data_IF_028189732246
#
_entry.id   IF_028189732246
#
_cell.length_a   1.000
_cell.length_b   1.000
_cell.length_c   1.000
_cell.angle_alpha   90.00
_cell.angle_beta   90.00
_cell.angle_gamma   90.00
#
_symmetry.space_group_name_H-M   'P 1'
#
loop_
_entity.id
_entity.type
_entity.pdbx_description
1 polymer ?
#
# COMPACT_ATOMS: atom_id res chain seq x y z
N UNK A 1 -1.80 -11.29 -23.44
CA UNK A 1 -0.74 -10.60 -22.60
C UNK A 1 1.06 -9.97 -23.30
N UNK A 2 1.46 -10.99 -23.99
CA UNK A 2 2.15 -10.65 -24.98
C UNK A 2 2.56 -9.85 -26.29
N UNK A 3 1.03 -9.75 -26.75
CA UNK A 3 1.15 -8.47 -27.77
C UNK A 3 1.18 -7.01 -27.23
N UNK A 4 0.10 -6.72 -26.21
CA UNK A 4 0.59 -5.44 -25.74
C UNK A 4 1.77 -4.62 -24.87
N UNK A 5 2.54 -6.02 -24.45
CA UNK A 5 3.84 -5.61 -24.40
C UNK A 5 5.02 -5.03 -25.30
N UNK A 6 4.57 -5.85 -26.52
CA UNK A 6 5.17 -6.02 -27.90
C UNK A 6 4.96 -4.53 -28.52
N UNK A 7 3.77 -4.17 -28.32
CA UNK A 7 3.00 -2.59 -29.00
C UNK A 7 3.58 -1.65 -27.46
N UNK A 8 4.09 -1.75 -26.81
CA UNK A 8 4.93 -0.65 -26.33
C UNK A 8 5.94 -0.69 -26.02
N UNK A 9 7.18 -1.69 -26.37
CA UNK A 9 8.37 -1.80 -27.21
C UNK A 9 8.69 -0.66 -28.48
N UNK A 10 7.30 -1.32 -29.55
CA UNK A 10 7.56 -0.49 -30.62
C UNK A 10 7.21 0.77 -30.90
N UNK A 11 6.14 1.25 -29.63
CA UNK A 11 6.21 2.79 -29.61
C UNK A 11 7.27 3.62 -29.19
N UNK A 12 8.31 3.33 -28.12
CA UNK A 12 9.03 4.06 -27.51
C UNK A 12 10.60 3.95 -28.12
N UNK A 13 10.79 4.64 -28.75
CA UNK A 13 12.20 5.16 -29.24
C UNK A 13 13.27 5.07 -27.76
N UNK A 14 12.78 4.75 -26.93
CA UNK A 14 13.33 4.82 -25.34
C UNK A 14 13.89 3.57 -25.03
N UNK A 15 15.82 3.47 -25.04
CA UNK A 15 16.26 2.92 -25.17
C UNK A 15 16.61 1.74 -23.25
N UNK A 16 16.59 0.45 -23.49
CA UNK A 16 16.40 -0.03 -22.73
C UNK A 16 16.92 -0.14 -21.21
N UNK A 17 16.37 0.46 -20.37
CA UNK A 17 17.00 1.14 -18.95
C UNK A 17 18.31 0.53 -18.69
N UNK A 18 18.98 -0.59 -19.05
CA UNK A 18 20.24 -0.79 -18.89
C UNK A 18 21.36 0.14 -19.42
N UNK A 19 20.85 0.36 -20.63
CA UNK A 19 21.42 1.23 -21.86
C UNK A 19 21.45 2.50 -21.57
N UNK A 20 20.30 3.24 -20.89
CA UNK A 20 20.07 4.39 -19.89
C UNK A 20 21.31 4.60 -18.67
N UNK A 21 21.53 3.58 -18.39
CA UNK A 21 22.64 4.27 -17.10
C UNK A 21 23.76 3.67 -17.36
N UNK A 22 24.40 5.20 -17.81
CA UNK A 22 25.91 5.18 -18.16
C UNK A 22 26.91 4.54 -16.80
N UNK A 23 26.27 5.29 -16.33
CA UNK A 23 27.36 4.82 -14.75
C UNK A 23 26.70 3.44 -13.55
N UNK A 24 27.31 2.44 -13.92
CA UNK A 24 27.57 1.66 -13.33
C UNK A 24 27.38 1.09 -11.76
N UNK A 25 27.58 2.40 -11.38
CA UNK A 25 27.71 2.63 -9.89
C UNK A 25 26.23 2.47 -8.80
N UNK A 26 25.05 3.10 -9.83
CA UNK A 26 24.32 2.77 -9.50
C UNK A 26 23.68 1.18 -9.27
N UNK A 27 24.18 0.33 -10.12
CA UNK A 27 23.46 -0.83 -10.60
C UNK A 27 24.41 -1.95 -9.37
N UNK A 28 25.67 -1.18 -8.52
CA UNK A 28 25.89 -1.85 -7.95
C UNK A 28 24.95 -2.00 -6.07
N UNK A 29 24.83 -2.88 -6.11
CA UNK A 29 23.78 -3.77 -4.71
C UNK A 29 24.06 -3.04 -3.59
N UNK A 30 23.95 -1.67 -3.15
CA UNK A 30 24.71 -1.90 -2.11
C UNK A 30 25.05 -3.15 -0.60
N UNK A 31 25.83 -2.56 0.04
CA UNK A 31 25.54 -3.90 1.10
C UNK A 31 24.45 -3.94 1.88
N UNK A 32 23.92 -3.51 2.02
CA UNK A 32 22.27 -3.01 3.01
C UNK A 32 21.25 -3.00 2.16
N UNK A 33 20.43 -3.95 3.10
CA UNK A 33 19.18 -3.90 2.65
C UNK A 33 18.76 -3.49 3.48
N UNK A 34 17.64 -2.41 3.27
CA UNK A 34 16.66 -1.47 4.21
C UNK A 34 15.49 -2.00 4.64
N UNK A 35 15.02 -2.12 3.09
CA UNK A 35 13.32 -2.53 3.33
C UNK A 35 13.28 -3.80 2.95
N UNK A 36 12.55 -4.83 3.59
CA UNK A 36 12.16 -5.93 3.06
C UNK A 36 10.80 -5.82 2.37
N UNK A 37 10.11 -5.48 1.05
CA UNK A 37 8.24 -5.74 0.83
C UNK A 37 7.75 -7.01 0.75
N UNK A 38 6.95 -7.43 1.42
CA UNK A 38 6.48 -9.16 1.39
C UNK A 38 4.55 -9.04 0.61
N UNK A 39 4.34 -8.88 -0.31
CA UNK A 39 3.23 -9.68 -0.69
C UNK A 39 2.62 -11.05 -0.35
N UNK A 40 2.08 -10.48 0.62
CA UNK A 40 1.24 -11.95 1.25
C UNK A 40 0.21 -12.51 0.78
N UNK A 41 -0.34 -12.26 -0.51
CA UNK A 41 -1.29 -12.58 -1.13
C UNK A 41 -1.87 -11.60 -1.98
N UNK A 42 -3.03 -12.50 -3.00
CA UNK A 42 -3.60 -12.05 -3.98
C UNK A 42 -5.37 -11.67 -3.67
N UNK A 43 -5.68 -12.50 -2.38
CA UNK A 43 -7.39 -12.46 -2.05
C UNK A 43 -7.91 -10.97 -1.71
N UNK A 44 -8.58 -9.94 -2.24
CA UNK A 44 -9.17 -8.90 -1.75
C UNK A 44 -10.72 -8.60 -1.86
N UNK A 45 -11.05 -7.95 -0.96
CA UNK A 45 -12.29 -7.75 -0.53
C UNK A 45 -13.27 -6.97 -1.97
N UNK A 46 -12.37 -5.98 -2.63
CA UNK A 46 -12.35 -5.16 -3.36
C UNK A 46 -11.99 -5.58 -5.24
N UNK A 47 -12.41 -5.05 -5.93
CA UNK A 47 -11.86 -4.98 -7.27
C UNK A 47 -11.76 -3.30 -7.74
N UNK A 48 -10.65 -3.18 -7.65
CA UNK A 48 -10.48 -1.39 -8.14
C UNK A 48 -10.11 -1.36 -9.75
N UNK A 49 -10.14 -0.50 -9.86
CA UNK A 49 -9.74 -0.71 -11.65
C UNK A 49 -8.42 -0.76 -11.79
N UNK A 50 -7.59 0.17 -11.01
CA UNK A 50 -6.44 0.48 -10.89
C UNK A 50 -5.19 -0.87 -9.65
N UNK A 51 -6.08 -1.80 -9.97
CA UNK A 51 -5.11 -2.83 -9.07
C UNK A 51 -4.01 -3.42 -10.10
N UNK A 52 -2.81 -3.17 -9.53
CA UNK A 52 -1.69 -3.55 -10.26
C UNK A 52 -1.21 -4.93 -10.14
N UNK A 53 -1.42 -5.88 -8.95
CA UNK A 53 -1.79 -6.99 -8.38
C UNK A 53 -3.14 -8.14 -9.10
N UNK A 54 -3.75 -7.09 -9.76
CA UNK A 54 -5.09 -7.98 -10.22
C UNK A 54 -5.62 -8.42 -9.04
N UNK A 55 -5.68 -8.12 -7.75
CA UNK A 55 -6.46 -8.68 -6.30
C UNK A 55 -8.06 -8.61 -6.94
N UNK A 56 -8.66 -9.54 -5.98
CA UNK A 56 -9.82 -10.06 -5.74
C UNK A 56 -10.57 -11.27 -5.04
N UNK A 57 -11.99 -10.84 -4.89
CA UNK A 57 -12.54 -11.90 -3.63
C UNK A 57 -12.22 -13.34 -4.30
N UNK A 58 -12.17 -13.66 -5.80
CA UNK A 58 -12.26 -14.82 -6.27
C UNK A 58 -10.42 -15.85 -6.30
N UNK A 59 -9.40 -14.49 -5.93
CA UNK A 59 -8.10 -14.71 -5.61
C UNK A 59 -7.70 -15.66 -4.50
N UNK A 60 -6.84 -16.82 -4.54
CA UNK A 60 -6.92 -17.62 -3.41
C UNK A 60 -5.42 -17.95 -3.71
N UNK A 61 -4.24 -16.86 -3.84
CA UNK A 61 -3.13 -17.25 -3.64
C UNK A 61 -2.79 -16.48 -2.37
N UNK A 62 -2.24 -16.84 -1.58
CA UNK A 62 -1.80 -16.46 -0.20
C UNK A 62 -0.28 -16.75 0.00
N UNK A 63 0.43 -16.30 0.81
CA UNK A 63 1.63 -16.75 1.17
C UNK A 63 1.65 -17.71 2.63
N UNK A 64 2.17 -18.78 2.07
CA UNK A 64 2.20 -19.36 3.61
C UNK A 64 2.96 -18.72 4.89
N UNK A 65 2.62 -19.84 6.16
CA UNK A 65 3.09 -19.26 7.83
C UNK A 65 5.04 -20.05 6.80
N UNK A 66 5.04 -20.65 7.08
CA UNK A 66 6.78 -21.19 6.03
C UNK A 66 7.02 -20.12 5.21
N UNK A 67 6.47 -19.70 4.21
CA UNK A 67 7.29 -18.84 3.56
C UNK A 67 7.84 -17.31 4.35
N UNK A 68 6.58 -16.93 5.36
CA UNK A 68 6.70 -16.27 6.24
C UNK A 68 8.03 -16.51 7.16
N UNK A 69 8.28 -17.29 7.86
CA UNK A 69 9.19 -17.25 8.78
C UNK A 69 10.95 -17.37 7.90
N UNK A 70 10.59 -18.23 6.70
CA UNK A 70 12.15 -17.63 6.22
C UNK A 70 11.98 -16.37 5.81
N UNK A 71 11.41 -15.75 5.36
CA UNK A 71 11.32 -14.13 5.13
C UNK A 71 11.73 -13.24 6.07
N UNK A 72 11.16 -14.17 7.49
CA UNK A 72 12.10 -13.32 9.26
C UNK A 72 13.02 -13.64 8.84
N UNK A 73 13.53 -15.25 8.74
CA UNK A 73 14.96 -15.80 9.02
C UNK A 73 15.95 -14.69 8.17
N UNK A 74 15.29 -14.17 7.05
CA UNK A 74 16.22 -13.58 5.74
C UNK A 74 16.37 -11.91 6.85
N UNK A 75 14.97 -11.43 6.84
CA UNK A 75 15.31 -9.87 7.65
C UNK A 75 15.95 -9.83 8.75
N UNK A 76 16.03 -10.94 9.78
CA UNK A 76 17.35 -10.31 10.62
C UNK A 76 18.43 -11.13 10.39
N UNK A 77 18.65 -12.01 9.54
CA UNK A 77 20.13 -12.23 9.13
C UNK A 77 20.48 -10.69 7.95
N UNK A 78 19.78 -10.22 8.12
CA UNK A 78 20.43 -9.10 6.58
C UNK A 78 19.95 -8.19 7.67
N UNK A 79 19.73 -7.96 8.54
CA UNK A 79 19.46 -6.69 9.67
C UNK A 79 18.69 -5.48 9.10
N UNK A 80 17.44 -6.27 8.01
CA UNK A 80 16.65 -5.42 7.52
C UNK A 80 16.07 -4.16 8.83
N UNK A 81 15.45 -3.00 8.58
CA UNK A 81 15.13 -1.79 8.83
C UNK A 81 13.38 -1.62 8.89
N UNK A 82 13.09 -2.29 7.75
CA UNK A 82 11.75 -2.15 7.30
C UNK A 82 11.07 -3.50 6.75
N UNK A 83 10.11 -3.72 7.62
CA UNK A 83 8.87 -4.76 6.96
C UNK A 83 7.73 -3.92 6.42
N UNK A 84 7.55 -4.12 5.00
CA UNK A 84 6.60 -3.61 4.21
C UNK A 84 5.63 -4.63 3.63
N UNK A 85 4.38 -5.07 3.97
CA UNK A 85 3.20 -6.21 4.29
C UNK A 85 2.66 -4.95 3.12
N UNK A 86 1.88 -6.14 2.18
CA UNK A 86 1.40 -5.62 1.31
C UNK A 86 0.62 -6.68 0.60
N UNK A 87 -0.12 -6.85 -0.01
CA UNK A 87 -1.28 -7.28 -1.34
C UNK A 87 -2.33 -7.30 -1.79
N UNK A 88 -3.37 -7.94 -1.94
CA UNK A 88 -4.86 -7.49 -1.96
C UNK A 88 -5.07 -6.66 -1.02
N UNK A 89 -5.57 -7.61 -0.29
CA UNK A 89 -6.11 -7.12 1.28
C UNK A 89 -5.15 -7.88 2.11
N UNK A 90 -4.42 -7.39 2.68
CA UNK A 90 -3.23 -7.87 3.68
C UNK A 90 -4.23 -8.40 4.91
N UNK A 91 -5.30 -7.77 5.34
CA UNK A 91 -6.14 -8.34 6.34
C UNK A 91 -6.56 -9.79 5.94
N UNK A 92 -6.75 -10.13 4.77
CA UNK A 92 -7.23 -11.49 4.44
C UNK A 92 -6.55 -12.76 4.55
N UNK A 93 -5.21 -12.59 5.06
CA UNK A 93 -4.53 -13.49 5.47
C UNK A 93 -4.26 -13.95 6.85
N UNK A 94 -4.92 -15.07 7.08
CA UNK A 94 -4.91 -15.98 8.71
C UNK A 94 -3.38 -15.21 9.38
N UNK A 95 -2.37 -15.08 8.69
CA UNK A 95 -1.07 -15.22 9.20
C UNK A 95 -0.87 -13.71 9.55
N UNK A 96 -1.86 -12.75 9.29
CA UNK A 96 -1.32 -11.34 8.96
C UNK A 96 -0.83 -10.64 10.42
N UNK A 97 -1.76 -11.28 11.70
CA UNK A 97 -1.09 -10.61 12.79
C UNK A 97 0.08 -11.42 13.66
N UNK A 98 0.80 -12.53 13.38
CA UNK A 98 1.53 -13.06 13.78
C UNK A 98 3.07 -12.83 12.44
N UNK A 99 2.69 -12.41 11.66
CA UNK A 99 3.67 -11.48 10.80
C UNK A 99 3.71 -10.40 11.19
N UNK A 100 3.08 -9.33 11.42
CA UNK A 100 3.17 -8.32 12.33
C UNK A 100 3.72 -8.32 13.90
N UNK A 101 3.44 -9.30 14.65
CA UNK A 101 4.03 -9.50 15.67
C UNK A 101 5.32 -10.03 15.77
N UNK A 102 5.64 -10.91 14.70
CA UNK A 102 7.02 -11.18 14.77
C UNK A 102 8.01 -10.57 14.10
N UNK A 103 7.29 -9.59 13.05
CA UNK A 103 8.20 -8.73 12.24
C UNK A 103 8.62 -7.54 13.33
N UNK A 104 7.78 -7.07 14.60
CA UNK A 104 8.04 -5.74 15.03
C UNK A 104 8.98 -6.65 16.11
N UNK A 105 9.26 -7.56 16.47
CA UNK A 105 10.57 -8.01 17.20
C UNK A 105 12.21 -8.18 16.59
N UNK A 106 11.43 -8.41 15.49
CA UNK A 106 12.52 -8.37 14.26
C UNK A 106 13.64 -6.60 13.80
N UNK A 107 12.29 -5.96 13.39
CA UNK A 107 13.04 -4.60 12.98
C UNK A 107 12.44 -3.87 13.56
N UNK A 108 12.49 -2.20 13.62
CA UNK A 108 12.03 -1.31 14.30
C UNK A 108 10.84 -0.69 13.45
N UNK A 109 10.80 -0.84 12.08
CA UNK A 109 9.96 -0.42 11.68
C UNK A 109 8.69 -1.56 10.83
N UNK A 110 7.51 -1.62 11.13
CA UNK A 110 6.46 -2.28 10.17
C UNK A 110 5.47 -1.55 9.48
N UNK A 111 5.46 -1.88 8.32
CA UNK A 111 4.36 -1.22 7.35
C UNK A 111 3.57 -1.84 6.99
N UNK A 112 1.97 -1.54 6.87
CA UNK A 112 0.60 -2.45 6.49
C UNK A 112 0.02 -1.81 5.42
N UNK A 113 -0.03 -1.93 4.27
CA UNK A 113 -0.84 -1.62 3.25
C UNK A 113 -2.46 -1.71 3.34
N UNK A 114 -3.17 -0.86 3.38
CA UNK A 114 -4.65 -1.59 3.64
C UNK A 114 -5.00 -0.67 2.95
N UNK A 115 -6.29 -1.48 2.51
CA UNK A 115 -7.52 -1.05 1.26
C UNK A 115 -8.59 0.23 2.34
N UNK A 116 -8.57 0.06 3.36
CA UNK A 116 -9.40 0.53 4.89
C UNK A 116 -10.42 0.16 4.72
N UNK A 117 -11.55 -0.13 3.95
CA UNK A 117 -12.82 -1.11 3.83
C UNK A 117 -12.59 -2.21 4.30
N UNK A 118 -11.97 -3.06 4.26
CA UNK A 118 -11.86 -4.47 4.99
C UNK A 118 -11.61 -4.12 6.69
N UNK A 119 -10.89 -3.44 7.30
CA UNK A 119 -11.34 -3.22 8.62
C UNK A 119 -12.43 -2.68 9.06
N UNK A 120 -13.68 -2.69 8.19
CA UNK A 120 -15.00 -2.39 8.84
C UNK A 120 -15.79 -3.92 8.65
N UNK A 121 -15.13 -5.29 8.69
CA UNK A 121 -15.67 -6.34 8.10
C UNK A 121 -15.19 -6.87 9.86
N UNK A 122 -16.74 -7.21 10.53
CA UNK A 122 -16.01 -7.97 11.88
C UNK A 122 -15.27 -8.91 11.97
N UNK A 123 -14.87 -9.69 10.97
CA UNK A 123 -13.61 -10.53 11.05
C UNK A 123 -12.43 -9.68 11.05
N UNK A 124 -12.28 -8.42 10.63
CA UNK A 124 -10.78 -7.75 10.95
C UNK A 124 -10.95 -6.69 11.55
N UNK A 125 -12.14 -6.31 12.31
CA UNK A 125 -11.81 -5.18 12.95
C UNK A 125 -11.08 -5.06 14.17
N UNK A 126 -10.43 -6.15 14.42
CA UNK A 126 -9.79 -6.01 15.94
C UNK A 126 -8.32 -5.50 15.20
N UNK A 127 -7.43 -5.98 13.99
CA UNK A 127 -6.39 -5.99 13.77
C UNK A 127 -6.28 -4.38 13.56
N UNK A 128 -7.25 -3.38 13.79
CA UNK A 128 -6.39 -2.29 13.78
C UNK A 128 -6.07 -1.89 15.71
N UNK A 129 -6.56 -2.33 16.52
CA UNK A 129 -6.10 -2.69 17.79
C UNK A 129 -4.36 -3.34 17.58
N UNK A 130 -4.15 -4.39 16.35
CA UNK A 130 -3.07 -5.39 16.01
C UNK A 130 -2.10 -3.96 15.60
N UNK A 131 -2.34 -3.13 14.71
CA UNK A 131 -1.48 -2.29 14.45
C UNK A 131 -1.19 -1.41 15.70
N UNK A 132 -1.93 -0.49 16.33
CA UNK A 132 -1.57 0.18 17.31
C UNK A 132 -0.59 -0.34 18.18
N UNK A 133 -0.85 -1.21 18.82
CA UNK A 133 -0.13 -1.60 19.87
C UNK A 133 1.07 -2.37 19.41
N UNK A 134 1.44 -2.96 17.88
CA UNK A 134 2.78 -2.79 17.21
C UNK A 134 3.40 -1.94 16.70
N UNK A 135 2.58 -0.27 17.35
CA UNK A 135 3.07 0.96 16.16
C UNK A 135 2.92 0.97 15.05
N UNK A 136 2.75 -0.46 13.88
CA UNK A 136 2.50 -0.52 12.70
C UNK A 136 2.34 1.25 12.19
N UNK A 137 3.15 1.66 10.93
CA UNK A 137 2.83 2.52 10.12
C UNK A 137 1.67 2.00 8.90
N UNK A 138 0.32 2.84 8.99
CA UNK A 138 -0.75 2.65 8.44
C UNK A 138 -0.86 3.11 6.87
N UNK A 139 -0.24 2.06 6.19
CA UNK A 139 -0.70 3.03 4.72
C UNK A 139 -1.65 2.96 4.22
N UNK A 140 -2.85 3.70 3.63
CA UNK A 140 -3.60 3.16 3.28
C UNK A 140 -3.95 4.69 1.66
N UNK A 141 -4.75 3.68 1.25
CA UNK A 141 -5.53 3.95 -0.15
C UNK A 141 -6.47 5.10 -0.04
N UNK A 142 -6.29 5.94 -0.34
CA UNK A 142 -7.16 7.32 -0.38
C UNK A 142 -6.98 7.93 -1.71
N UNK A 143 -7.66 7.22 -3.01
CA UNK A 143 -7.39 8.13 -4.01
C UNK A 143 -7.35 9.54 -4.64
N UNK A 144 -8.71 9.57 -4.18
CA UNK A 144 -9.29 11.28 -3.66
C UNK A 144 -10.05 11.33 -2.80
N UNK A 145 -10.07 12.21 -1.84
CA UNK A 145 -10.81 12.90 -0.69
C UNK A 145 -12.15 13.10 -1.04
N UNK A 146 -13.21 12.49 -2.10
CA UNK A 146 -14.21 13.26 -2.78
C UNK A 146 -14.88 11.61 -3.03
N UNK A 147 -16.24 11.35 -2.89
CA UNK A 147 -17.36 10.20 -2.75
C UNK A 147 -17.07 9.68 -4.33
N UNK A 148 -17.79 10.47 -5.56
CA UNK A 148 -17.61 10.04 -6.55
C UNK A 148 -16.58 9.71 -7.32
N UNK A 149 -15.22 10.24 -7.11
CA UNK A 149 -13.77 10.27 -7.56
C UNK A 149 -13.58 9.14 -7.20
N UNK A 150 -13.20 8.69 -5.92
CA UNK A 150 -12.87 7.48 -5.13
C UNK A 150 -14.14 6.36 -5.76
N UNK A 151 -15.41 6.07 -5.97
CA UNK A 151 -15.98 4.90 -5.97
C UNK A 151 -16.20 4.68 -7.00
N UNK A 152 -15.92 5.85 -8.26
CA UNK A 152 -15.95 5.43 -9.43
C UNK A 152 -14.50 4.34 -9.67
N UNK A 153 -13.53 4.27 -8.80
CA UNK A 153 -12.47 3.71 -9.31
C UNK A 153 -12.59 2.34 -7.95
N UNK A 154 -13.44 2.29 -7.16
CA UNK A 154 -13.10 1.25 -5.70
C UNK A 154 -14.42 0.44 -5.48
N UNK A 155 -15.35 1.08 -6.57
CA UNK A 155 -17.10 0.67 -5.65
C UNK A 155 -17.83 1.64 -5.17
N UNK A 156 -19.10 1.67 -4.77
CA UNK A 156 -19.83 2.33 -4.79
C UNK A 156 -19.94 2.30 -3.15
N UNK A 157 -19.72 3.82 -2.44
CA UNK A 157 -19.74 3.46 -0.96
C UNK A 157 -18.53 3.48 -0.26
N UNK A 158 -17.25 3.34 -0.97
CA UNK A 158 -15.73 2.65 -0.29
C UNK A 158 -15.34 3.96 0.53
N UNK A 159 -15.66 4.84 0.12
CA UNK A 159 -15.31 6.61 0.32
C UNK A 159 -15.55 6.61 1.83
N UNK A 160 -17.03 6.53 2.28
CA UNK A 160 -17.33 6.70 3.49
C UNK A 160 -17.28 5.15 4.46
N UNK A 161 -17.53 4.41 4.11
CA UNK A 161 -16.09 3.29 4.52
C UNK A 161 -15.29 3.80 5.07
N UNK A 162 -14.08 4.04 4.33
CA UNK A 162 -12.71 4.68 4.04
C UNK A 162 -12.71 6.01 4.92
N UNK A 163 -13.38 7.07 5.20
CA UNK A 163 -13.55 7.87 6.04
C UNK A 163 -13.84 7.27 7.90
N UNK A 164 -15.05 6.32 7.93
CA UNK A 164 -14.97 5.49 8.89
C UNK A 164 -13.78 4.98 9.47
N UNK A 165 -13.49 4.31 8.75
CA UNK A 165 -11.81 3.37 8.94
C UNK A 165 -10.70 4.70 10.02
N UNK A 166 -10.65 5.73 9.00
CA UNK A 166 -9.85 6.83 9.41
C UNK A 166 -9.86 7.45 11.01
N UNK A 167 -11.23 7.46 10.66
CA UNK A 167 -11.75 8.10 12.30
C UNK A 167 -11.68 7.24 13.50
N UNK A 168 -11.78 6.52 13.25
CA UNK A 168 -11.27 5.12 14.56
C UNK A 168 -9.57 4.85 14.29
N UNK A 169 -9.10 4.89 13.73
CA UNK A 169 -7.67 5.58 13.71
C UNK A 169 -6.83 6.39 13.81
N UNK A 170 -8.13 7.23 13.67
CA UNK A 170 -7.35 9.03 14.43
C UNK A 170 -7.79 9.06 16.22
N UNK A 171 -9.10 8.39 16.36
CA UNK A 171 -9.30 8.24 17.46
C UNK A 171 -8.58 7.40 18.67
N UNK A 172 -7.89 5.87 17.77
CA UNK A 172 -6.70 5.37 18.60
C UNK A 172 -5.55 6.10 18.65
N UNK A 173 -5.28 7.28 17.78
CA UNK A 173 -4.24 8.07 17.71
C UNK A 173 -3.27 8.38 16.68
N UNK A 174 -3.71 7.54 15.79
CA UNK A 174 -2.88 7.50 14.11
C UNK A 174 -2.76 8.95 13.93
N UNK A 175 -2.33 9.23 12.87
CA UNK A 175 -1.85 10.89 12.53
C UNK A 175 -1.66 11.97 12.98
N UNK A 176 -1.73 11.52 14.87
CA UNK A 176 -1.50 12.27 15.81
C UNK A 176 -0.33 11.87 16.51
N UNK A 177 -0.80 10.91 17.12
CA UNK A 177 0.82 10.50 17.95
C UNK A 177 1.87 10.12 17.21
N UNK A 178 2.96 10.72 17.22
CA UNK A 178 4.31 10.33 16.50
C UNK A 178 5.05 8.87 16.26
N UNK A 179 4.06 8.08 17.45
CA UNK A 179 4.55 6.55 17.20
C UNK A 179 3.38 5.84 16.79
N UNK A 180 2.23 6.73 15.95
CA UNK A 180 0.81 5.98 15.54
C UNK A 180 0.72 6.59 13.93
N UNK A 181 1.88 6.13 12.99
CA UNK A 181 1.79 7.04 11.64
C UNK A 181 0.65 6.79 10.82
N UNK A 182 -0.13 7.65 10.41
CA UNK A 182 -0.85 7.69 9.22
C UNK A 182 -0.66 7.96 8.05
N UNK A 183 -0.16 7.04 6.74
CA UNK A 183 0.04 8.21 5.97
C UNK A 183 -1.27 7.12 4.47
N UNK A 184 -1.02 8.21 3.90
CA UNK A 184 -1.60 7.88 2.84
C UNK A 184 -1.42 7.62 1.12
N UNK A 185 -1.98 7.20 0.42
CA UNK A 185 -1.74 7.08 -1.11
C UNK A 185 -2.36 7.15 -1.83
N UNK A 186 -2.22 8.64 -2.56
CA UNK A 186 -3.05 9.21 -4.43
C UNK A 186 -2.41 7.95 -5.09
N UNK A 187 -3.37 8.16 -6.02
CA UNK A 187 -3.06 6.89 -7.31
C UNK A 187 -4.13 7.90 -8.09
N UNK A 188 -3.82 8.35 -9.28
CA UNK A 188 -4.72 8.79 -9.93
C UNK A 188 -5.23 7.36 -11.19
N UNK A 189 -6.84 8.24 -11.74
CA UNK A 189 -7.73 7.56 -12.05
C UNK A 189 -7.23 6.95 -13.74
N UNK A 190 -6.40 7.51 -14.18
CA UNK A 190 -5.87 7.19 -15.28
C UNK A 190 -4.32 7.33 -15.81
N UNK A 191 -3.93 7.26 -17.36
CA UNK A 191 -2.47 7.31 -17.33
C UNK A 191 -2.19 8.82 -17.66
N UNK A 192 -2.00 9.21 -16.55
CA UNK A 192 -0.96 10.95 -16.57
C UNK A 192 -0.73 10.99 -14.92
N UNK A 193 0.16 12.01 -15.49
CA UNK A 193 0.98 12.70 -14.26
C UNK A 193 0.15 12.73 -13.23
N UNK A 194 0.46 12.72 -11.82
CA UNK A 194 -0.06 13.20 -10.59
C UNK A 194 0.28 14.87 -10.53
N UNK A 195 -0.48 15.46 -10.06
CA UNK A 195 0.06 17.06 -9.51
C UNK A 195 0.93 16.81 -8.80
N UNK A 196 1.94 18.07 -8.61
CA UNK A 196 2.93 18.34 -7.27
C UNK A 196 2.55 17.92 -6.18
N UNK A 197 3.52 16.86 -5.39
CA UNK A 197 3.21 16.20 -4.40
C UNK A 197 2.77 16.77 -3.16
N UNK A 198 3.60 18.07 -2.96
CA UNK A 198 3.37 18.78 -1.58
C UNK A 198 2.33 19.80 -1.54
N UNK A 199 1.99 20.68 -2.58
CA UNK A 199 0.56 21.27 -3.00
C UNK A 199 -0.74 20.14 -2.77
N UNK A 200 -0.21 18.85 -3.26
CA UNK A 200 -1.67 17.90 -2.99
C UNK A 200 -2.07 17.40 -2.03
N UNK A 201 -1.06 17.07 -1.20
CA UNK A 201 -0.50 17.21 0.29
C UNK A 201 -1.50 17.79 1.16
N UNK A 202 -1.10 19.20 0.90
CA UNK A 202 -1.65 20.26 1.28
C UNK A 202 -3.40 20.42 1.33
N UNK A 203 -3.45 20.24 -0.04
CA UNK A 203 -5.05 20.46 -0.29
C UNK A 203 -5.75 19.07 0.20
N UNK A 204 -5.14 17.92 0.68
CA UNK A 204 -5.71 16.91 1.03
C UNK A 204 -5.27 16.91 2.74
N UNK A 205 -4.77 17.49 3.34
CA UNK A 205 -4.77 17.91 4.54
C UNK A 205 -6.00 18.75 5.15
N UNK A 206 -6.11 20.16 4.27
CA UNK A 206 -6.91 21.01 4.68
C UNK A 206 -8.18 20.48 4.44
N UNK A 207 -8.42 19.39 2.78
CA UNK A 207 -10.06 18.85 3.02
C UNK A 207 -10.68 18.04 3.86
N UNK A 208 -9.46 17.40 3.89
CA UNK A 208 -9.67 15.85 5.13
C UNK A 208 -10.10 16.30 6.49
N UNK A 209 -9.66 17.29 6.82
CA UNK A 209 -9.50 18.16 8.09
C UNK A 209 -10.68 19.35 8.04
N UNK A 210 -11.16 20.22 7.71
CA UNK A 210 -12.10 20.63 7.31
C UNK A 210 -13.55 19.77 7.43
N UNK A 211 -13.66 18.77 6.00
CA UNK A 211 -14.53 18.42 5.93
C UNK A 211 -15.13 17.26 6.72
N UNK A 212 -14.46 16.10 7.55
CA UNK A 212 -14.15 14.90 7.91
C UNK A 212 -13.49 15.05 9.72
N UNK A 213 -12.88 15.81 9.69
CA UNK A 213 -12.43 15.97 10.80
C UNK A 213 -10.84 15.20 11.03
N UNK A 214 -10.13 14.74 10.04
CA UNK A 214 -9.32 14.01 9.60
C UNK A 214 -7.98 14.47 9.53
N UNK A 215 -7.02 14.08 10.35
CA UNK A 215 -5.58 13.58 10.42
C UNK A 215 -4.83 12.81 9.48
N UNK A 216 -3.88 13.16 8.94
CA UNK A 216 -2.76 11.82 8.79
C UNK A 216 -1.24 12.59 8.68
N UNK A 217 -0.13 11.63 8.26
CA UNK A 217 1.39 12.19 8.81
C UNK A 217 1.44 13.04 6.94
N UNK A 218 1.50 11.87 5.78
CA UNK A 218 1.99 12.00 4.83
C UNK A 218 0.86 11.42 3.81
N UNK A 219 1.22 12.18 2.42
CA UNK A 219 0.62 11.70 1.51
C UNK A 219 1.55 11.12 -0.16
N UNK A 220 1.24 10.02 -0.37
CA UNK A 220 2.60 9.55 -1.06
C UNK A 220 1.74 9.80 -2.37
N UNK A 221 2.27 10.00 -3.09
CA UNK A 221 1.84 10.26 -5.44
C UNK A 221 2.46 8.58 -5.91
N UNK A 222 1.68 8.16 -6.83
CA UNK A 222 1.77 6.81 -7.61
C UNK A 222 1.48 7.71 -8.56
N UNK A 223 2.14 6.44 -9.68
CA UNK A 223 2.13 6.54 -10.84
C UNK A 223 1.11 5.20 -11.42
N UNK A 224 0.30 5.34 -12.55
CA UNK A 224 -0.08 4.21 -12.82
C UNK A 224 0.95 3.58 -14.36
N UNK A 225 1.09 2.22 -13.84
CA UNK A 225 1.81 1.90 -14.63
C UNK A 225 0.92 0.97 -15.64
N UNK A 226 0.91 -0.14 -16.95
CA UNK A 226 0.50 -0.78 -17.64
C UNK A 226 0.48 -1.97 -16.85
N UNK A 227 -0.14 -2.47 -15.51
CA UNK A 227 0.16 -3.41 -14.90
C UNK A 227 -1.08 -4.17 -14.31
N UNK A 228 -0.94 -5.36 -14.18
CA UNK A 228 -2.25 -5.82 -13.55
C UNK A 228 -3.62 -5.63 -14.26
N UNK A 229 -4.52 -5.47 -13.73
CA UNK A 229 -5.87 -5.34 -14.04
C UNK A 229 -6.07 -3.36 -15.07
N UNK A 230 -4.93 -2.44 -14.48
CA UNK A 230 -4.80 -0.94 -15.16
C UNK A 230 -3.97 -1.45 -17.01
N UNK A 231 -3.36 -2.47 -16.83
CA UNK A 231 -2.78 -2.58 -18.05
C UNK A 231 -3.78 -3.64 -19.15
N UNK A 232 -4.85 -4.24 -18.45
CA UNK A 232 -6.00 -4.84 -19.52
C UNK A 232 -7.06 -4.42 -19.89
#
# INVERSE_FOLDING_TARGET
MDDIIKDFHDLTEIPPFQQMISDKKYMDTEEYLDVLQMNIGRKCNLICKHCHVNAGPARTEEMSREVMDACLTFAKEQKIVTIDITGGAPEMNPHLEYLIEESSKICGHVIVRTNLVILLEKEYEHLMEVYARNKVEVVCSLPYYRAPEMDKVRGAGAFDKAIKVIRRLNAMGYGRNPELVLNMVYNPAGAFFPPDQEAMEKEYKQKLLQDFGIEFNSLYTLYNNPMGRFGA
#
